data_IF_546038188393
#
_entry.id   IF_546038188393
#
_cell.length_a   1.000
_cell.length_b   1.000
_cell.length_c   1.000
_cell.angle_alpha   90.00
_cell.angle_beta   90.00
_cell.angle_gamma   90.00
#
_symmetry.space_group_name_H-M   'P 1'
#
loop_
_entity.id
_entity.type
_entity.pdbx_description
1 polymer ?
#
# COMPACT_ATOMS: atom_id res chain seq x y z
N UNK A 1 4.32 7.55 -14.57
CA UNK A 1 5.39 6.45 -14.65
C UNK A 1 5.73 6.34 -12.86
N UNK A 2 6.22 4.93 -12.37
CA UNK A 2 6.86 4.68 -10.87
C UNK A 2 7.87 5.80 -10.63
N UNK A 3 8.34 6.20 -9.84
CA UNK A 3 9.46 6.36 -9.43
C UNK A 3 10.40 5.42 -8.03
N UNK A 4 11.18 6.00 -7.65
CA UNK A 4 12.32 4.81 -6.95
C UNK A 4 10.93 4.50 -5.55
N UNK A 5 10.83 5.55 -5.11
CA UNK A 5 10.06 5.83 -3.66
C UNK A 5 8.11 4.89 -4.16
N UNK A 6 7.58 5.05 -5.03
CA UNK A 6 6.71 4.76 -5.65
C UNK A 6 7.03 2.86 -5.70
N UNK A 7 7.92 2.39 -6.34
CA UNK A 7 8.42 1.30 -6.18
C UNK A 7 8.84 1.14 -5.02
N UNK A 8 9.93 1.29 -4.57
CA UNK A 8 9.95 0.52 -2.89
C UNK A 8 8.35 0.48 -2.13
N UNK A 9 7.43 1.26 -2.16
CA UNK A 9 6.38 1.32 -1.32
C UNK A 9 5.48 0.19 -2.11
N UNK A 10 5.75 -0.38 -3.36
CA UNK A 10 5.07 -1.61 -4.05
C UNK A 10 5.39 -2.51 -3.28
N UNK A 11 6.87 -2.44 -3.40
CA UNK A 11 7.64 -3.81 -3.13
C UNK A 11 7.61 -4.27 -1.61
N UNK A 12 7.79 -3.28 -0.79
CA UNK A 12 7.39 -3.48 0.82
C UNK A 12 5.98 -4.19 1.17
N UNK A 13 4.77 -3.20 0.46
CA UNK A 13 3.57 -4.01 0.12
C UNK A 13 3.49 -4.90 0.35
N UNK A 14 4.24 -5.48 -1.10
CA UNK A 14 3.75 -7.07 -1.50
C UNK A 14 4.75 -7.86 -0.05
N UNK A 15 5.87 -7.50 -0.02
CA UNK A 15 6.10 -8.58 1.24
C UNK A 15 5.75 -8.42 2.72
N UNK A 16 4.84 -7.26 2.60
CA UNK A 16 4.54 -6.78 4.28
C UNK A 16 3.41 -7.71 4.67
N UNK A 17 2.20 -8.66 4.43
CA UNK A 17 1.64 -9.24 4.18
C UNK A 17 1.83 -10.87 4.94
N UNK A 18 3.48 -10.84 4.73
CA UNK A 18 3.63 -12.40 5.33
C UNK A 18 4.97 -11.58 6.76
N UNK A 19 4.60 -10.20 6.86
CA UNK A 19 5.74 -9.92 8.19
C UNK A 19 4.52 -9.41 9.45
N UNK A 20 5.50 -10.35 10.51
CA UNK A 20 4.26 -9.97 11.46
C UNK A 20 5.07 -8.53 12.62
N UNK A 21 4.01 -8.21 13.46
CA UNK A 21 4.61 -6.69 14.29
C UNK A 21 4.04 -5.64 13.59
N UNK A 22 4.77 -4.32 14.32
CA UNK A 22 3.70 -3.01 13.72
C UNK A 22 4.61 -2.93 12.54
N UNK A 23 3.25 -2.64 11.26
CA UNK A 23 3.65 -2.05 10.02
C UNK A 23 3.76 -0.69 9.99
N UNK A 24 3.65 0.11 10.90
CA UNK A 24 3.96 1.84 11.27
C UNK A 24 5.91 1.75 11.67
N UNK A 25 5.99 1.08 12.48
CA UNK A 25 7.39 1.01 12.28
C UNK A 25 8.05 0.33 11.50
N UNK A 26 7.66 -0.61 10.91
CA UNK A 26 8.09 -1.22 9.50
C UNK A 26 8.52 -0.48 8.50
N UNK A 27 7.69 0.30 8.14
CA UNK A 27 7.70 1.50 7.04
C UNK A 27 8.61 2.52 7.34
N UNK A 28 8.91 2.70 9.08
CA UNK A 28 10.04 3.93 9.09
C UNK A 28 11.18 3.53 8.97
N UNK A 29 11.43 2.31 9.32
CA UNK A 29 12.35 1.66 9.78
C UNK A 29 13.00 0.99 8.02
N UNK A 30 12.42 0.92 6.97
CA UNK A 30 12.56 -0.06 5.68
C UNK A 30 12.94 1.04 5.02
N UNK A 31 11.65 2.11 5.23
CA UNK A 31 11.40 3.31 4.08
C UNK A 31 11.87 4.54 4.12
N UNK A 32 11.86 4.78 5.69
CA UNK A 32 12.65 6.20 5.78
C UNK A 32 11.18 7.21 5.69
N UNK A 33 10.18 6.42 5.79
CA UNK A 33 8.82 7.10 5.26
C UNK A 33 8.20 7.77 6.93
N UNK A 34 7.11 8.57 6.70
CA UNK A 34 6.20 8.66 8.10
C UNK A 34 5.12 7.41 7.56
N UNK A 35 3.96 6.93 8.66
CA UNK A 35 3.47 6.13 8.42
C UNK A 35 2.08 7.15 7.39
N UNK A 36 1.99 8.46 7.59
CA UNK A 36 0.94 9.21 7.11
C UNK A 36 1.42 8.62 5.69
N UNK A 37 2.79 9.42 5.48
CA UNK A 37 3.01 9.81 3.83
C UNK A 37 3.25 8.11 3.20
N UNK A 38 3.17 6.95 3.55
CA UNK A 38 3.44 5.96 3.21
C UNK A 38 2.08 5.64 2.66
N UNK A 39 1.02 5.83 3.62
CA UNK A 39 -0.44 5.79 2.76
C UNK A 39 -0.93 6.95 2.23
N UNK A 40 -0.61 7.82 2.12
CA UNK A 40 -1.14 8.86 1.14
C UNK A 40 -0.55 8.41 -0.30
N UNK A 41 0.70 7.64 -0.28
CA UNK A 41 1.24 7.86 -1.58
C UNK A 41 0.45 6.24 -2.18
N UNK A 42 0.09 5.41 -1.11
CA UNK A 42 -0.30 4.13 -1.20
C UNK A 42 -1.34 4.29 -1.87
N UNK A 43 -2.46 5.48 -1.72
CA UNK A 43 -3.70 5.49 -1.60
C UNK A 43 -3.37 5.80 -3.35
N UNK A 44 -2.69 7.13 -4.06
CA UNK A 44 -2.66 7.54 -4.80
C UNK A 44 -2.20 5.99 -5.95
N UNK A 45 -1.43 5.61 -5.36
CA UNK A 45 -0.91 4.26 -6.63
C UNK A 45 -1.63 3.25 -6.63
N UNK A 46 -2.50 3.06 -5.84
CA UNK A 46 -3.96 2.05 -5.68
C UNK A 46 -4.46 2.40 -7.34
N UNK A 47 -5.35 3.83 -7.80
CA UNK A 47 -5.33 3.91 -8.58
C UNK A 47 -4.71 4.43 -9.95
N UNK A 48 -3.28 4.02 -10.08
CA UNK A 48 -2.14 4.19 -10.80
C UNK A 48 -1.66 3.30 -11.89
N UNK A 49 -2.30 3.83 -13.07
CA UNK A 49 -2.07 2.78 -14.01
C UNK A 49 -0.80 1.97 -13.92
N UNK A 50 0.13 3.02 -13.97
CA UNK A 50 1.69 2.68 -14.08
C UNK A 50 2.03 1.01 -12.19
N UNK A 51 1.49 2.00 -11.53
CA UNK A 51 1.47 0.86 -10.59
C UNK A 51 0.67 -0.26 -10.70
N UNK A 52 -0.30 -0.53 -10.90
CA UNK A 52 -0.99 -1.65 -11.68
C UNK A 52 -0.22 -2.67 -12.89
N UNK A 53 0.38 -1.95 -13.51
CA UNK A 53 1.51 -2.46 -14.52
C UNK A 53 2.24 -3.06 -13.75
N UNK A 54 3.14 -2.34 -12.49
CA UNK A 54 4.39 -2.86 -12.14
C UNK A 54 4.23 -3.90 -11.13
N UNK A 55 3.01 -4.15 -10.40
CA UNK A 55 2.46 -5.28 -9.71
C UNK A 55 0.98 -5.60 -9.68
N UNK A 56 0.46 -5.59 -10.85
CA UNK A 56 -0.52 -5.54 -10.60
C UNK A 56 -1.71 -6.73 -9.24
N UNK A 57 -0.76 -7.96 -8.80
CA UNK A 57 -1.53 -8.31 -8.00
C UNK A 57 -1.43 -7.45 -6.50
N UNK A 58 -0.46 -6.88 -6.26
CA UNK A 58 -0.45 -5.50 -4.81
C UNK A 58 -1.02 -4.48 -5.16
N UNK A 59 -1.23 -4.24 -6.36
CA UNK A 59 -2.18 -2.92 -6.45
C UNK A 59 -3.65 -3.28 -6.43
N UNK A 60 -3.95 -4.29 -6.98
CA UNK A 60 -5.52 -4.33 -6.76
C UNK A 60 -5.75 -5.20 -5.42
N UNK A 61 -4.53 -5.72 -4.42
CA UNK A 61 -5.09 -6.35 -3.05
C UNK A 61 -4.97 -4.99 -2.41
N UNK A 62 -4.34 -3.87 -2.86
CA UNK A 62 -3.95 -2.15 -2.00
C UNK A 62 -5.85 -1.72 -2.46
N UNK A 63 -6.49 -1.60 -3.37
CA UNK A 63 -7.22 -0.99 -4.07
C UNK A 63 -8.14 -1.63 -2.96
N UNK A 64 -8.90 -3.09 -3.31
CA UNK A 64 -9.81 -3.29 -2.68
C UNK A 64 -10.00 -3.19 -0.78
N UNK A 65 -8.71 -3.10 -0.63
CA UNK A 65 -8.64 -2.76 1.19
C UNK A 65 -9.14 -1.43 1.01
N UNK A 66 -8.75 -0.42 0.34
CA UNK A 66 -9.21 1.07 0.23
C UNK A 66 -10.95 0.87 0.44
N UNK A 67 -10.63 0.35 -0.83
CA UNK A 67 -12.56 0.48 -1.26
C UNK A 67 -13.24 -0.21 -0.36
N UNK A 68 -12.96 -1.20 0.27
CA UNK A 68 -13.31 -1.62 0.92
C UNK A 68 -14.61 -1.19 1.96
N UNK A 69 -15.90 -1.22 1.94
CA UNK A 69 -16.35 -0.12 3.58
C UNK A 69 -16.50 -1.25 4.03
N UNK A 70 -15.60 -1.00 4.83
CA UNK A 70 -15.66 -1.59 6.28
C UNK A 70 -16.38 -1.31 6.70
N UNK A 71 -17.07 -0.45 6.85
CA UNK A 71 -18.14 -0.05 7.25
C UNK A 71 -19.23 -0.62 7.21
N UNK A 72 -18.87 -1.58 6.04
CA UNK A 72 -19.90 -1.84 5.60
C UNK A 72 -20.20 -2.53 6.09
N UNK A 73 -19.46 -3.15 6.90
CA UNK A 73 -19.67 -4.03 7.52
C UNK A 73 -20.58 -3.48 8.09
N UNK A 74 -21.01 -3.15 8.36
CA UNK A 74 -21.68 -2.71 9.09
C UNK A 74 -22.90 -3.04 8.50
N UNK A 75 -22.67 -2.56 8.19
CA UNK A 75 -23.63 -2.07 8.12
C UNK A 75 -24.82 -2.80 8.14
N UNK A 76 -24.64 -3.33 8.32
CA UNK A 76 -25.14 -3.63 8.35
C UNK A 76 -25.39 -3.77 8.30
#
# INVERSE_FOLDING_TARGET
>A
MLNEEDRAILDFERGSWLEPGPKDQAIEMSLGLSAARYYERLRSLAVCAAALAYDPLTTKRVLAIIEEPTETGLAV
#
